data_IF_910844273716
#
_entry.id   IF_910844273716
#
_cell.length_a   1.000
_cell.length_b   1.000
_cell.length_c   1.000
_cell.angle_alpha   90.00
_cell.angle_beta   90.00
_cell.angle_gamma   90.00
#
_symmetry.space_group_name_H-M   'P 1'
#
loop_
_entity.id
_entity.type
_entity.pdbx_description
1 polymer ?
#
# COMPACT_ATOMS: atom_id res chain seq x y z
N UNK A 1 -3.32 25.26 3.59
CA UNK A 1 -2.40 23.94 4.08
C UNK A 1 -2.17 23.79 5.21
N UNK A 2 -2.76 22.45 5.19
CA UNK A 2 -2.41 21.00 6.70
C UNK A 2 -3.40 20.02 6.42
N UNK A 3 -3.61 19.22 5.05
CA UNK A 3 -4.24 17.90 4.52
C UNK A 3 -3.28 17.12 5.31
N UNK A 4 -1.92 17.04 5.26
CA UNK A 4 -0.87 16.55 5.12
C UNK A 4 -0.89 15.83 6.39
N UNK A 5 -1.12 16.67 7.31
CA UNK A 5 -1.42 16.22 9.10
C UNK A 5 -2.28 15.26 9.35
N UNK A 6 -3.48 15.62 8.91
CA UNK A 6 -4.58 14.40 9.24
C UNK A 6 -4.39 12.79 8.72
N UNK A 7 -3.75 12.77 7.84
CA UNK A 7 -3.54 11.61 6.89
C UNK A 7 -2.80 10.78 7.98
N UNK A 8 -2.09 10.99 8.47
CA UNK A 8 -0.76 10.28 9.82
C UNK A 8 -1.31 9.50 10.60
N UNK A 9 -2.45 9.92 11.25
CA UNK A 9 -3.55 10.26 12.00
C UNK A 9 -4.29 9.11 12.30
N UNK A 10 -4.86 8.44 10.47
CA UNK A 10 -5.63 7.53 10.30
C UNK A 10 -5.01 5.96 10.06
N UNK A 11 -3.79 5.80 10.00
CA UNK A 11 -2.76 4.89 10.17
C UNK A 11 -2.62 4.39 11.20
N UNK A 12 -2.84 4.73 12.30
CA UNK A 12 -2.79 4.71 13.78
C UNK A 12 -4.29 4.29 14.69
N UNK A 13 -5.20 4.60 14.32
CA UNK A 13 -6.61 4.34 14.62
C UNK A 13 -7.24 2.89 13.95
N UNK A 14 -7.35 2.32 13.17
CA UNK A 14 -7.15 0.83 12.79
C UNK A 14 -7.13 -0.31 13.72
N UNK A 15 -6.50 -0.11 14.81
CA UNK A 15 -6.03 -1.29 16.03
C UNK A 15 -6.99 -1.10 16.51
N UNK A 16 -8.33 -0.53 16.81
CA UNK A 16 -9.43 -0.65 17.70
C UNK A 16 -10.67 -0.78 16.74
N UNK A 17 -10.90 -2.11 16.97
CA UNK A 17 -12.12 -2.85 16.40
C UNK A 17 -12.06 -4.65 17.04
N UNK A 18 -11.88 -5.26 17.87
CA UNK A 18 -12.15 -6.50 18.35
C UNK A 18 -13.46 -6.45 18.91
N UNK A 19 -14.15 -7.27 18.37
CA UNK A 19 -15.42 -7.99 18.95
C UNK A 19 -16.51 -7.34 18.84
N UNK A 20 -17.73 -7.69 18.36
CA UNK A 20 -18.88 -8.59 19.28
C UNK A 20 -19.96 -9.01 18.15
N UNK A 21 -20.35 -10.09 18.33
CA UNK A 21 -20.94 -11.39 17.41
C UNK A 21 -22.23 -11.22 18.45
N UNK A 22 -23.61 -11.17 17.71
CA UNK A 22 -24.94 -11.60 18.49
C UNK A 22 -26.13 -10.80 17.65
N UNK A 23 -26.92 -11.35 16.52
CA UNK A 23 -28.15 -11.49 16.42
C UNK A 23 -29.32 -10.43 16.80
N UNK A 24 -29.85 -10.90 15.67
CA UNK A 24 -31.83 -10.26 15.46
C UNK A 24 -32.61 -9.56 15.97
N UNK A 25 -32.93 -8.92 15.48
CA UNK A 25 -34.47 -8.61 15.93
C UNK A 25 -34.74 -7.87 13.73
N UNK A 26 -36.48 -8.47 14.13
CA UNK A 26 -37.50 -8.25 12.79
C UNK A 26 -37.98 -6.79 12.59
N UNK A 27 -38.18 -6.20 11.33
CA UNK A 27 -39.32 -5.59 11.14
C UNK A 27 -39.70 -5.86 9.74
N UNK A 28 -41.05 -5.88 9.53
CA UNK A 28 -41.90 -6.43 8.52
C UNK A 28 -42.13 -5.22 7.29
N UNK A 29 -42.17 -5.83 6.10
CA UNK A 29 -42.76 -5.18 4.85
C UNK A 29 -43.70 -3.69 4.94
N UNK A 30 -43.36 -2.91 4.51
CA UNK A 30 -44.31 -2.88 2.48
C UNK A 30 -43.93 -1.85 1.74
N UNK A 31 -43.99 -2.25 0.77
CA UNK A 31 -44.49 -1.38 -0.47
C UNK A 31 -43.60 -0.36 -0.97
N UNK A 32 -42.58 -0.48 -2.41
CA UNK A 32 -42.72 0.34 -3.27
C UNK A 32 -42.00 1.48 -3.21
N UNK A 33 -41.14 1.28 -3.89
CA UNK A 33 -40.76 2.73 -4.68
C UNK A 33 -39.71 2.19 -6.04
N UNK A 34 -40.43 2.53 -7.01
CA UNK A 34 -39.16 1.22 -8.55
C UNK A 34 -38.17 2.45 -8.73
N UNK A 35 -37.34 3.03 -7.92
CA UNK A 35 -36.11 3.80 -8.20
C UNK A 35 -34.93 2.67 -8.79
N UNK A 36 -34.68 2.40 -10.17
CA UNK A 36 -33.35 2.34 -10.87
C UNK A 36 -32.55 1.99 -9.87
N UNK A 37 -32.41 0.44 -9.78
CA UNK A 37 -30.76 0.50 -8.97
C UNK A 37 -30.26 0.76 -10.53
N UNK A 38 -29.22 1.37 -10.81
CA UNK A 38 -28.08 1.49 -11.84
C UNK A 38 -27.38 0.42 -10.89
N UNK A 39 -27.32 -0.57 -11.24
CA UNK A 39 -26.42 -2.04 -10.74
C UNK A 39 -25.37 -1.52 -11.41
N UNK A 40 -24.39 -0.86 -10.55
CA UNK A 40 -23.14 -0.35 -11.03
C UNK A 40 -22.09 -1.28 -11.48
N UNK A 41 -22.13 -1.64 -12.44
CA UNK A 41 -21.66 -2.86 -13.10
C UNK A 41 -19.84 -2.87 -12.39
N UNK A 42 -19.60 -3.98 -11.85
CA UNK A 42 -18.34 -3.63 -10.76
C UNK A 42 -17.23 -3.07 -11.70
N UNK A 43 -16.80 -1.59 -10.98
CA UNK A 43 -15.63 -1.03 -11.46
C UNK A 43 -14.37 -1.87 -12.34
N UNK A 44 -14.18 -2.04 -13.49
CA UNK A 44 -13.44 -2.85 -13.92
C UNK A 44 -11.98 -1.93 -13.75
N UNK A 45 -11.23 -2.33 -12.84
CA UNK A 45 -9.87 -1.38 -12.48
C UNK A 45 -8.50 -1.95 -13.56
N UNK A 46 -8.01 -1.19 -14.03
CA UNK A 46 -6.98 -1.47 -15.13
C UNK A 46 -5.67 -2.36 -14.73
N UNK A 47 -5.55 -3.43 -14.53
CA UNK A 47 -4.04 -3.73 -13.96
C UNK A 47 -2.58 -3.21 -14.57
N UNK A 48 -1.74 -2.85 -13.86
CA UNK A 48 -0.86 -2.05 -14.11
C UNK A 48 0.17 -2.52 -13.27
N UNK A 49 1.81 -2.08 -14.17
CA UNK A 49 2.69 -2.84 -12.97
C UNK A 49 2.86 -1.07 -12.36
N UNK A 50 3.94 -1.24 -11.26
CA UNK A 50 4.14 -0.20 -10.43
C UNK A 50 5.29 -0.67 -10.21
N UNK A 51 6.33 0.61 -10.83
CA UNK A 51 7.75 0.91 -10.71
C UNK A 51 7.76 1.49 -9.65
N UNK A 52 8.77 1.33 -8.38
CA UNK A 52 9.00 1.87 -7.00
C UNK A 52 10.39 2.45 -7.34
N UNK A 53 11.47 2.19 -8.39
CA UNK A 53 12.29 3.29 -9.33
C UNK A 53 11.89 4.50 -9.80
N UNK A 54 10.98 4.10 -11.04
CA UNK A 54 11.07 5.13 -11.99
C UNK A 54 9.37 5.12 -11.65
N UNK A 55 8.26 5.74 -10.59
CA UNK A 55 6.91 5.72 -10.81
C UNK A 55 6.31 6.38 -11.94
N UNK A 56 5.23 5.98 -12.30
CA UNK A 56 4.52 6.68 -14.02
C UNK A 56 3.30 7.86 -12.93
N UNK A 57 3.43 8.58 -12.90
CA UNK A 57 2.46 9.78 -12.58
C UNK A 57 1.44 10.12 -13.10
N UNK A 58 1.01 9.08 -14.19
CA UNK A 58 -0.24 9.22 -15.29
C UNK A 58 -1.16 8.06 -14.28
N UNK A 59 -0.36 7.07 -14.17
CA UNK A 59 -1.17 6.27 -13.03
C UNK A 59 -0.77 5.78 -11.55
N UNK A 60 -0.20 6.86 -10.98
CA UNK A 60 0.00 6.82 -9.79
C UNK A 60 -0.09 7.95 -9.04
N UNK A 61 -0.48 8.22 -7.79
CA UNK A 61 -0.44 9.02 -6.56
C UNK A 61 0.84 9.21 -5.72
N UNK A 62 2.16 9.59 -6.13
CA UNK A 62 3.50 9.91 -5.31
C UNK A 62 3.50 10.74 -4.13
N UNK A 63 3.65 10.77 -3.16
CA UNK A 63 4.26 11.11 -2.28
C UNK A 63 5.61 11.18 -1.52
N UNK A 64 6.59 12.02 -2.27
CA UNK A 64 8.02 11.91 -1.64
C UNK A 64 8.49 13.23 -0.99
N UNK A 65 9.20 12.71 -0.16
CA UNK A 65 10.65 13.52 0.66
C UNK A 65 11.89 12.93 0.31
N UNK A 66 12.99 14.25 0.83
CA UNK A 66 13.89 13.75 0.88
C UNK A 66 14.93 14.26 2.22
N UNK A 67 14.99 13.85 3.09
CA UNK A 67 15.07 13.97 4.50
C UNK A 67 16.81 13.64 5.15
N UNK A 68 17.47 14.62 5.13
CA UNK A 68 18.80 14.08 5.37
C UNK A 68 19.93 13.06 4.48
N UNK A 69 19.54 13.43 3.17
CA UNK A 69 19.73 12.29 2.13
C UNK A 69 19.08 11.13 2.47
N UNK A 70 17.85 10.73 3.05
CA UNK A 70 17.22 10.03 2.75
C UNK A 70 16.10 10.00 1.76
N UNK A 71 15.79 9.62 1.17
CA UNK A 71 14.21 9.43 0.09
C UNK A 71 13.56 8.22 0.63
N UNK A 72 12.57 9.04 0.96
CA UNK A 72 11.54 8.26 1.46
C UNK A 72 9.60 8.67 -0.21
N UNK A 73 9.44 7.20 -0.22
CA UNK A 73 8.22 7.44 -1.46
C UNK A 73 7.37 6.77 -0.86
N UNK A 74 6.25 6.81 -0.98
CA UNK A 74 4.94 6.41 -0.77
C UNK A 74 4.18 6.30 -2.39
N UNK A 75 3.56 5.18 -2.63
CA UNK A 75 3.32 5.15 -3.80
C UNK A 75 1.71 4.53 -4.37
N UNK A 76 0.71 4.81 -4.39
CA UNK A 76 -0.60 4.85 -4.59
C UNK A 76 -1.06 4.42 -5.86
N UNK A 77 -1.89 3.50 -6.63
CA UNK A 77 -2.62 3.32 -8.07
C UNK A 77 -3.66 4.64 -7.89
N UNK A 78 -3.71 5.31 -8.75
CA UNK A 78 -5.18 5.98 -8.78
C UNK A 78 -6.50 5.06 -9.20
N UNK A 79 -7.21 5.65 -8.80
CA UNK A 79 -8.89 5.10 -8.72
C UNK A 79 -9.25 3.75 -9.76
N UNK A 80 -8.71 4.19 -10.58
CA UNK A 80 -8.87 3.77 -12.10
C UNK A 80 -8.22 2.36 -12.55
N UNK A 81 -7.01 2.24 -11.54
CA UNK A 81 -6.08 0.72 -11.51
C UNK A 81 -5.74 0.38 -10.88
N UNK A 82 -5.21 -1.14 -10.74
CA UNK A 82 -4.82 -1.85 -10.02
C UNK A 82 -3.78 -2.39 -10.08
N UNK A 83 -2.57 -3.06 -8.80
CA UNK A 83 -1.53 -2.93 -8.73
C UNK A 83 -1.35 -4.63 -8.87
N UNK A 84 -0.89 -5.11 -10.14
CA UNK A 84 -0.36 -6.75 -10.22
C UNK A 84 0.55 -7.65 -10.05
N UNK A 85 1.47 -6.16 -10.59
CA UNK A 85 3.02 -6.67 -10.35
C UNK A 85 3.63 -5.19 -10.01
N UNK A 86 4.84 -5.50 -9.03
CA UNK A 86 5.86 -4.75 -8.31
C UNK A 86 7.34 -4.92 -8.66
N UNK A 87 7.60 -3.67 -9.45
CA UNK A 87 9.24 -4.00 -10.23
C UNK A 87 10.43 -2.59 -9.05
N UNK A 88 10.97 -2.62 -9.29
CA UNK A 88 12.62 -2.36 -8.71
C UNK A 88 13.21 -2.27 -9.25
N UNK A 89 14.14 -1.17 -10.11
CA UNK A 89 15.43 -1.06 -11.60
C UNK A 89 14.72 -2.60 -12.23
N UNK A 90 14.08 -2.69 -12.75
CA UNK A 90 13.33 -3.60 -13.60
C UNK A 90 13.02 -4.65 -13.11
N UNK A 91 13.71 -5.02 -12.09
CA UNK A 91 13.63 -6.49 -11.11
C UNK A 91 12.17 -6.86 -10.27
N UNK A 92 11.45 -7.85 -10.98
CA UNK A 92 10.16 -8.43 -10.20
C UNK A 92 10.42 -8.11 -8.48
N UNK A 93 9.67 -7.67 -7.93
CA UNK A 93 9.53 -7.54 -6.50
C UNK A 93 8.55 -8.50 -6.02
N UNK A 94 7.44 -8.45 -7.07
CA UNK A 94 6.32 -9.06 -6.45
C UNK A 94 5.45 -9.26 -7.73
N UNK A 95 4.39 -10.61 -7.65
CA UNK A 95 3.42 -10.60 -8.86
C UNK A 95 1.70 -11.36 -8.01
N UNK A 96 1.39 -10.67 -8.09
CA UNK A 96 -0.46 -11.14 -8.39
C UNK A 96 -0.44 -12.53 -8.27
N UNK A 97 -0.85 -12.75 -7.13
CA UNK A 97 -1.67 -14.42 -7.09
C UNK A 97 -3.21 -13.99 -7.40
N UNK A 98 -4.17 -14.90 -7.39
CA UNK A 98 -5.37 -14.69 -7.99
C UNK A 98 -6.24 -14.17 -6.46
N UNK A 99 -7.32 -12.73 -7.29
CA UNK A 99 -7.46 -11.67 -6.02
C UNK A 99 -6.61 -10.71 -5.11
N UNK A 100 -5.29 -11.06 -5.40
CA UNK A 100 -4.30 -9.88 -4.59
C UNK A 100 -4.02 -8.54 -5.38
N UNK A 101 -3.98 -7.52 -4.76
CA UNK A 101 -3.47 -6.39 -5.72
C UNK A 101 -2.32 -5.77 -4.39
N UNK A 102 -1.44 -4.67 -5.07
CA UNK A 102 -0.89 -3.77 -4.36
C UNK A 102 -1.58 -2.68 -4.09
N UNK A 103 -1.88 -2.32 -2.70
CA UNK A 103 -2.75 -1.08 -2.83
C UNK A 103 -1.98 0.24 -2.07
N UNK A 104 -0.63 0.38 -1.92
CA UNK A 104 0.44 0.84 -1.87
C UNK A 104 1.50 0.57 -1.42
N UNK A 105 2.53 0.95 -1.97
CA UNK A 105 4.25 1.18 -1.61
C UNK A 105 4.94 1.79 -0.71
N UNK A 106 5.28 1.62 0.01
CA UNK A 106 6.66 2.53 0.48
C UNK A 106 8.04 2.56 0.06
N UNK A 107 8.66 3.63 -0.26
CA UNK A 107 10.35 3.37 -0.70
C UNK A 107 11.10 3.53 -0.10
N UNK A 108 12.16 3.28 1.01
CA UNK A 108 12.88 4.29 1.34
C UNK A 108 14.22 3.68 0.90
N UNK A 109 15.37 4.90 0.67
CA UNK A 109 16.43 4.47 -0.14
C UNK A 109 18.01 5.60 0.80
N UNK A 110 19.05 5.22 0.80
CA UNK A 110 20.10 6.25 0.38
C UNK A 110 20.67 5.57 -0.13
N UNK A 111 22.41 5.79 0.03
CA UNK A 111 23.87 5.96 -0.86
C UNK A 111 23.78 4.47 -1.04
N UNK A 112 23.52 3.65 0.60
CA UNK A 112 24.44 1.83 0.52
C UNK A 112 22.79 1.06 0.38
N UNK A 113 22.09 1.49 1.07
CA UNK A 113 20.39 0.61 0.81
C UNK A 113 19.26 1.01 0.76
N UNK A 114 18.63 0.49 -0.29
CA UNK A 114 16.93 0.06 -0.66
C UNK A 114 16.06 -0.70 0.37
N UNK A 115 14.90 -0.74 1.08
CA UNK A 115 14.09 -1.12 1.42
C UNK A 115 12.51 -0.22 0.54
N UNK A 116 11.95 -1.73 0.24
CA UNK A 116 10.61 -1.42 -0.49
C UNK A 116 9.72 -2.02 0.62
N UNK A 117 8.47 -1.79 0.60
CA UNK A 117 7.18 -2.16 1.26
C UNK A 117 6.51 -2.03 0.58
N UNK A 118 5.48 -3.15 0.64
CA UNK A 118 4.25 -3.54 -0.02
C UNK A 118 3.34 -3.78 0.68
N UNK A 119 1.97 -3.33 0.82
CA UNK A 119 0.73 -3.00 1.12
C UNK A 119 -0.30 -4.21 0.21
N UNK A 120 -0.34 -5.64 0.55
CA UNK A 120 -1.21 -6.18 -0.16
C UNK A 120 -2.52 -6.70 0.46
N UNK A 121 -3.51 -6.95 -0.40
CA UNK A 121 -4.86 -7.08 -0.08
C UNK A 121 -5.41 -7.96 -0.98
N UNK A 122 -6.22 -8.90 -0.38
CA UNK A 122 -7.03 -9.74 -1.10
C UNK A 122 -8.69 -9.86 -0.19
N UNK A 123 -9.93 -8.77 -0.64
CA UNK A 123 -11.08 -8.72 -0.14
C UNK A 123 -10.68 -8.25 1.25
N UNK A 124 -10.75 -8.39 2.31
CA UNK A 124 -10.69 -8.15 3.61
C UNK A 124 -9.02 -8.68 4.36
N UNK A 125 -8.68 -9.63 3.49
CA UNK A 125 -6.90 -10.15 3.89
C UNK A 125 -5.84 -8.87 3.43
N UNK A 126 -4.70 -8.72 4.35
CA UNK A 126 -4.09 -7.62 4.52
C UNK A 126 -2.37 -8.53 4.91
N UNK A 127 -1.64 -8.30 3.83
CA UNK A 127 -0.45 -9.06 3.82
C UNK A 127 0.78 -7.63 3.55
N UNK A 128 1.67 -7.97 4.53
CA UNK A 128 2.74 -6.91 4.22
C UNK A 128 3.77 -7.88 4.05
N UNK A 129 4.94 -7.34 2.59
CA UNK A 129 5.55 -7.48 2.45
C UNK A 129 6.94 -6.45 2.04
N UNK A 130 8.35 -7.23 2.86
CA UNK A 130 8.96 -5.88 2.54
C UNK A 130 10.51 -6.63 1.85
N UNK A 131 11.25 -6.01 1.54
CA UNK A 131 12.01 -6.32 0.99
C UNK A 131 13.64 -5.30 1.06
N UNK A 132 14.72 -5.75 0.92
CA UNK A 132 15.66 -4.88 1.31
C UNK A 132 16.96 -5.36 0.99
N UNK A 133 17.85 -4.45 0.59
CA UNK A 133 19.28 -4.95 0.28
C UNK A 133 20.00 -3.84 -0.49
N UNK A 134 21.36 -3.86 -0.90
CA UNK A 134 22.14 -2.95 -0.77
C UNK A 134 21.67 -2.17 -2.42
N UNK A 135 21.88 -0.71 -2.69
CA UNK A 135 21.51 -0.09 -3.59
C UNK A 135 22.39 -0.83 -5.04
N UNK A 136 21.58 -1.21 -6.08
CA UNK A 136 22.40 -2.15 -7.37
C UNK A 136 22.65 -3.60 -6.94
N UNK A 137 22.29 -3.98 -5.91
CA UNK A 137 21.91 -5.08 -5.52
C UNK A 137 20.80 -6.07 -5.70
N UNK A 138 20.47 -7.42 -5.62
CA UNK A 138 19.12 -8.51 -5.54
C UNK A 138 18.49 -7.83 -3.84
N UNK A 139 17.39 -7.92 -4.16
CA UNK A 139 16.69 -7.32 -2.88
C UNK A 139 15.84 -8.76 -1.93
N UNK A 140 16.57 -9.01 -1.00
CA UNK A 140 15.79 -10.06 -0.20
C UNK A 140 14.85 -9.68 1.19
N UNK A 141 13.92 -10.53 0.74
CA UNK A 141 12.68 -11.10 1.72
C UNK A 141 13.21 -10.45 3.20
N UNK A 142 12.26 -9.94 4.16
CA UNK A 142 12.91 -9.72 5.20
C UNK A 142 11.75 -9.62 6.06
N UNK A 143 11.58 -9.86 7.25
CA UNK A 143 9.90 -9.67 8.44
C UNK A 143 9.95 -8.49 8.57
N UNK A 144 8.53 -7.97 9.07
CA UNK A 144 7.95 -6.74 9.08
C UNK A 144 8.37 -5.88 10.26
N UNK A 145 8.99 -6.71 11.19
CA UNK A 145 9.53 -5.86 12.56
C UNK A 145 10.86 -5.36 11.66
N UNK A 146 11.45 -5.87 10.91
CA UNK A 146 13.03 -5.64 10.82
C UNK A 146 12.92 -4.72 9.44
N UNK A 147 12.09 -4.46 8.96
CA UNK A 147 11.51 -3.38 7.93
C UNK A 147 11.74 -2.08 8.44
N UNK A 148 10.41 -2.10 9.82
CA UNK A 148 10.59 -0.91 10.82
C UNK A 148 11.56 -0.61 11.40
N UNK A 149 12.52 -1.55 11.76
CA UNK A 149 13.72 -1.52 12.26
C UNK A 149 14.91 -0.34 11.77
N UNK A 150 14.68 -0.86 10.37
CA UNK A 150 15.38 -0.16 9.30
C UNK A 150 15.16 1.15 8.82
N UNK A 151 13.83 1.19 8.94
CA UNK A 151 13.38 2.62 8.42
C UNK A 151 13.72 3.51 10.01
N UNK A 152 13.45 3.03 10.76
CA UNK A 152 13.95 3.68 12.09
C UNK A 152 15.62 4.11 11.98
N UNK A 153 16.00 3.06 11.84
CA UNK A 153 17.66 3.47 11.81
C UNK A 153 17.99 4.23 10.90
N UNK A 154 17.69 4.61 9.83
CA UNK A 154 17.43 5.47 8.24
C UNK A 154 17.01 6.57 8.69
N UNK A 155 15.79 6.67 10.01
CA UNK A 155 15.50 8.36 10.01
C UNK A 155 16.29 9.11 11.18
N UNK A 156 16.98 7.80 11.87
CA UNK A 156 18.48 8.44 13.29
C UNK A 156 19.66 8.25 12.39
N UNK A 157 20.10 7.84 11.66
CA UNK A 157 21.22 7.71 11.16
C UNK A 157 22.04 7.12 12.00
N UNK A 158 21.70 5.77 12.38
CA UNK A 158 22.11 4.81 13.18
C UNK A 158 22.68 3.69 11.90
N UNK A 159 23.66 2.70 12.50
CA UNK A 159 24.05 1.69 11.43
C UNK A 159 22.78 0.02 10.90
N UNK A 160 23.11 0.14 10.20
CA UNK A 160 21.73 -0.89 9.57
C UNK A 160 22.87 -2.20 9.01
#
# INVERSE_FOLDING_TARGET
>A
MNAIRLFLLLSILELYSCGNVGNNSICTANDIDDQFLEESLPLQRTPVTMDLYDPNEELFEIGEYIINGIYSGVIYPKEDYVVTTVVYDGNILWTATQGWECVYADVYSNVNTVLCMMSLKCGEELMYKALCGRVGRELHHIERVEAHRIVFRMKNRLPI
#
